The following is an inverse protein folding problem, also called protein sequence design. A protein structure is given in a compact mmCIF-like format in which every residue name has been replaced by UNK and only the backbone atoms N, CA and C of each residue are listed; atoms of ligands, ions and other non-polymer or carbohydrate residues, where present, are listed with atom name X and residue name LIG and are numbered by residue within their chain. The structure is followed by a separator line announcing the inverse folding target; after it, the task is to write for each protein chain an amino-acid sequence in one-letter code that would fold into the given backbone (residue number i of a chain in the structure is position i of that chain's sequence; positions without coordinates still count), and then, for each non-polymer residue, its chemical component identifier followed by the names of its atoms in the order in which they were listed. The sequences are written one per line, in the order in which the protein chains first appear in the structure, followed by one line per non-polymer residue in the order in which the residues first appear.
data_IF_587992840832
#
_entry.id   IF_587992840832
#
_cell.length_a   1.000
_cell.length_b   1.000
_cell.length_c   1.000
_cell.angle_alpha   90.00
_cell.angle_beta   90.00
_cell.angle_gamma   90.00
#
_symmetry.space_group_name_H-M   'P 1'
#
loop_
_entity.id
_entity.type
_entity.pdbx_description
1 polymer ?
#
# COMPACT_ATOMS: atom_id res chain seq x y z
N UNK A 1 24.32 -1.73 -1.29
CA UNK A 1 23.40 -1.77 -1.97
C UNK A 1 23.12 -3.40 -2.59
N UNK A 2 22.07 -4.10 -1.89
CA UNK A 2 22.12 -5.10 -2.03
C UNK A 2 21.09 -5.02 -3.66
N UNK A 3 21.59 -5.58 -4.46
CA UNK A 3 21.00 -6.11 -6.06
C UNK A 3 19.57 -6.48 -5.60
N UNK A 4 18.74 -6.70 -6.13
CA UNK A 4 17.74 -7.59 -5.96
C UNK A 4 18.40 -9.27 -6.17
N UNK A 5 18.28 -10.22 -5.68
CA UNK A 5 18.33 -11.35 -6.08
C UNK A 5 17.59 -11.68 -7.55
N UNK A 6 18.57 -11.84 -8.56
CA UNK A 6 17.82 -11.12 -10.06
C UNK A 6 17.73 -12.91 -10.45
N UNK A 7 16.31 -12.98 -10.48
CA UNK A 7 16.08 -14.38 -11.58
C UNK A 7 17.21 -14.76 -11.98
N UNK A 8 17.74 -15.87 -11.89
CA UNK A 8 19.45 -16.48 -12.44
C UNK A 8 18.61 -16.81 -14.06
N UNK A 9 19.69 -15.64 -15.00
CA UNK A 9 19.24 -16.17 -16.12
C UNK A 9 20.17 -17.51 -16.59
N UNK A 10 19.50 -18.16 -17.63
CA UNK A 10 19.73 -19.99 -17.84
C UNK A 10 21.32 -19.83 -18.16
N UNK A 11 21.32 -19.08 -19.61
CA UNK A 11 22.94 -18.20 -19.59
C UNK A 11 23.28 -16.95 -19.56
N UNK A 12 24.25 -16.85 -18.72
CA UNK A 12 24.85 -15.15 -18.48
C UNK A 12 25.38 -14.71 -19.78
N UNK A 13 25.22 -13.66 -19.87
CA UNK A 13 25.90 -12.82 -21.41
C UNK A 13 26.95 -13.14 -21.99
N UNK A 14 28.03 -13.69 -22.41
CA UNK A 14 29.09 -14.00 -22.77
C UNK A 14 29.99 -13.04 -23.32
N UNK A 15 28.91 -12.19 -23.95
CA UNK A 15 29.39 -11.14 -25.20
C UNK A 15 28.27 -9.71 -24.89
N UNK A 16 29.37 -8.67 -25.49
CA UNK A 16 28.05 -7.73 -25.42
C UNK A 16 27.11 -7.85 -26.48
N UNK A 17 27.01 -8.48 -27.28
CA UNK A 17 26.17 -9.07 -28.26
C UNK A 17 24.84 -9.71 -27.80
N UNK A 18 25.11 -10.85 -26.87
CA UNK A 18 24.21 -11.23 -25.69
C UNK A 18 23.74 -10.45 -25.00
N UNK A 19 24.07 -9.90 -24.40
CA UNK A 19 23.97 -8.76 -23.44
C UNK A 19 22.71 -7.67 -24.32
N UNK A 20 22.82 -7.45 -25.55
CA UNK A 20 21.96 -6.65 -26.23
C UNK A 20 20.79 -7.67 -26.16
N UNK A 21 21.11 -8.88 -27.16
CA UNK A 21 19.74 -9.40 -27.12
C UNK A 21 18.92 -9.89 -26.11
N UNK A 22 19.66 -9.67 -25.07
CA UNK A 22 19.21 -10.28 -23.36
C UNK A 22 18.21 -8.47 -23.43
N UNK A 23 18.57 -8.24 -23.13
CA UNK A 23 17.40 -6.20 -23.22
C UNK A 23 17.01 -6.34 -24.78
N UNK A 24 16.83 -6.84 -25.63
CA UNK A 24 15.91 -6.87 -26.90
C UNK A 24 14.90 -7.58 -26.19
N UNK A 25 15.05 -8.60 -26.20
CA UNK A 25 14.09 -9.64 -25.66
C UNK A 25 13.33 -9.28 -24.54
N UNK A 26 14.05 -8.61 -23.25
CA UNK A 26 12.49 -7.99 -22.41
C UNK A 26 12.15 -6.87 -23.02
N UNK A 27 12.96 -5.79 -23.24
CA UNK A 27 12.09 -4.77 -23.94
C UNK A 27 10.54 -5.18 -24.74
N UNK A 28 10.60 -6.20 -25.71
CA UNK A 28 9.82 -6.83 -26.48
C UNK A 28 9.02 -7.66 -25.24
N UNK A 29 9.32 -8.15 -24.58
CA UNK A 29 8.42 -9.01 -23.61
C UNK A 29 7.67 -8.10 -22.72
N UNK A 30 7.91 -6.84 -22.56
CA UNK A 30 7.56 -5.76 -21.52
C UNK A 30 6.26 -5.47 -22.72
N UNK A 31 6.54 -4.65 -23.54
CA UNK A 31 5.28 -4.34 -24.51
C UNK A 31 4.56 -5.71 -25.06
N UNK A 32 4.48 -6.60 -24.54
CA UNK A 32 3.80 -7.80 -25.22
C UNK A 32 3.17 -7.95 -23.83
N UNK A 33 3.84 -8.23 -22.71
CA UNK A 33 2.70 -8.23 -21.44
C UNK A 33 2.25 -7.06 -21.09
N UNK A 34 2.84 -5.58 -21.58
CA UNK A 34 1.56 -4.28 -21.30
C UNK A 34 0.56 -4.41 -22.07
N UNK A 35 0.72 -5.21 -23.10
CA UNK A 35 -0.49 -5.42 -24.21
C UNK A 35 -1.55 -6.05 -23.90
N UNK A 36 -1.34 -7.38 -23.97
CA UNK A 36 -1.90 -8.69 -24.38
C UNK A 36 -2.29 -9.01 -22.72
N UNK A 37 -1.13 -8.45 -21.77
CA UNK A 37 -1.74 -9.07 -20.24
C UNK A 37 -0.41 -10.68 -20.14
N UNK A 38 -0.27 -10.92 -19.01
CA UNK A 38 0.56 -12.37 -18.93
C UNK A 38 -0.35 -13.65 -19.34
N UNK A 39 -1.50 -13.53 -19.20
CA UNK A 39 -2.24 -14.70 -19.52
C UNK A 39 -2.31 -14.58 -21.03
N UNK A 40 -2.50 -13.59 -22.05
CA UNK A 40 -3.07 -14.18 -23.45
C UNK A 40 -1.39 -14.07 -24.00
N UNK A 41 -0.60 -13.59 -23.30
CA UNK A 41 0.62 -13.58 -24.25
C UNK A 41 1.33 -14.61 -24.01
N UNK A 42 2.23 -14.90 -25.39
CA UNK A 42 3.19 -16.17 -25.65
C UNK A 42 4.54 -16.02 -25.36
N UNK A 43 5.36 -17.06 -25.79
CA UNK A 43 6.86 -16.46 -26.08
C UNK A 43 7.26 -16.65 -27.42
N UNK A 44 6.08 -17.32 -28.33
CA UNK A 44 6.04 -17.10 -29.57
C UNK A 44 5.63 -15.64 -29.92
N UNK A 45 4.85 -15.34 -29.59
CA UNK A 45 4.50 -13.73 -29.86
C UNK A 45 5.76 -12.55 -29.77
N UNK A 46 6.73 -13.08 -28.45
CA UNK A 46 7.76 -12.11 -28.31
C UNK A 46 8.40 -12.54 -29.12
N UNK A 47 8.95 -13.68 -29.86
CA UNK A 47 10.03 -14.12 -30.32
C UNK A 47 9.69 -13.33 -32.13
N UNK A 48 8.62 -13.67 -32.70
CA UNK A 48 7.45 -12.81 -33.62
C UNK A 48 8.06 -11.48 -33.73
N UNK A 49 7.78 -10.62 -32.70
CA UNK A 49 8.26 -8.90 -32.99
C UNK A 49 9.08 -8.94 -33.04
N UNK A 50 10.03 -9.37 -32.50
CA UNK A 50 11.56 -9.42 -32.03
C UNK A 50 12.40 -9.65 -33.50
N UNK A 51 11.92 -10.65 -34.30
CA UNK A 51 11.87 -11.10 -35.80
C UNK A 51 13.68 -12.56 -35.25
N UNK A 52 13.26 -13.07 -33.91
CA UNK A 52 14.13 -14.17 -33.85
C UNK A 52 13.17 -15.46 -33.57
N UNK A 53 13.87 -16.60 -33.63
CA UNK A 53 13.41 -17.84 -33.10
C UNK A 53 12.73 -18.00 -31.91
N UNK A 54 11.54 -18.70 -31.29
CA UNK A 54 11.60 -18.61 -30.15
C UNK A 54 12.78 -19.49 -29.01
N UNK A 55 13.58 -20.59 -30.29
CA UNK A 55 14.50 -21.05 -29.07
C UNK A 55 15.36 -19.88 -28.89
N UNK A 56 15.75 -18.81 -29.62
CA UNK A 56 16.89 -18.04 -29.23
C UNK A 56 16.15 -17.49 -27.32
N UNK A 57 14.80 -17.38 -27.33
CA UNK A 57 14.21 -17.06 -26.47
C UNK A 57 14.80 -17.83 -25.05
N UNK A 58 14.34 -18.96 -25.38
CA UNK A 58 14.29 -20.23 -24.18
C UNK A 58 15.83 -20.71 -24.32
N UNK A 59 17.03 -20.31 -24.85
CA UNK A 59 18.43 -19.59 -24.44
C UNK A 59 18.72 -18.68 -23.83
N UNK A 60 17.73 -17.61 -23.22
CA UNK A 60 18.19 -17.12 -22.22
C UNK A 60 17.21 -17.63 -20.94
N UNK A 61 16.04 -17.50 -21.47
CA UNK A 61 14.90 -17.83 -20.09
C UNK A 61 14.82 -19.09 -20.14
N UNK A 62 14.00 -19.60 -19.29
CA UNK A 62 12.93 -20.63 -18.90
C UNK A 62 11.98 -21.04 -19.04
N UNK A 63 11.53 -19.72 -19.55
CA UNK A 63 9.81 -19.76 -19.84
C UNK A 63 9.58 -18.32 -19.85
N UNK A 64 7.99 -18.22 -19.83
CA UNK A 64 6.89 -17.18 -20.22
C UNK A 64 7.36 -16.36 -18.52
N UNK A 65 7.01 -17.34 -17.24
CA UNK A 65 7.16 -16.63 -16.69
C UNK A 65 8.37 -15.86 -15.67
N UNK A 66 9.27 -17.16 -16.01
CA UNK A 66 10.45 -16.46 -15.56
C UNK A 66 11.30 -15.09 -16.47
N UNK A 67 10.77 -15.12 -17.52
CA UNK A 67 10.71 -13.71 -18.28
C UNK A 67 10.35 -12.40 -18.27
N UNK A 68 9.01 -13.20 -17.68
CA UNK A 68 8.04 -11.83 -17.40
C UNK A 68 8.43 -11.45 -15.64
N UNK A 69 9.23 -11.92 -14.59
CA UNK A 69 9.32 -11.92 -13.44
C UNK A 69 10.56 -11.15 -14.05
N UNK A 70 11.42 -11.20 -14.51
CA UNK A 70 12.72 -10.61 -15.27
C UNK A 70 11.95 -8.89 -16.02
N UNK A 71 11.65 -9.19 -16.61
CA UNK A 71 10.79 -7.81 -17.03
C UNK A 71 10.43 -6.88 -15.50
N UNK A 72 9.80 -7.29 -15.08
CA UNK A 72 8.86 -6.81 -13.45
C UNK A 72 9.87 -6.44 -12.69
N UNK A 73 11.41 -6.95 -12.63
CA UNK A 73 12.51 -6.62 -11.85
C UNK A 73 12.93 -5.37 -12.21
N UNK A 74 13.21 -5.75 -13.61
CA UNK A 74 14.10 -4.51 -13.86
C UNK A 74 12.95 -2.94 -14.25
N UNK A 75 11.84 -3.09 -13.79
CA UNK A 75 10.95 -2.34 -14.01
C UNK A 75 10.56 -1.87 -12.87
N UNK A 76 10.78 -2.35 -11.69
CA UNK A 76 10.58 -1.97 -10.34
C UNK A 76 11.97 -1.19 -10.14
N UNK A 77 13.53 -1.99 -10.74
CA UNK A 77 14.44 -1.27 -10.27
C UNK A 77 14.53 0.25 -10.60
N UNK A 78 13.96 0.54 -12.06
CA UNK A 78 13.90 1.88 -12.85
C UNK A 78 12.94 2.68 -12.09
N UNK A 79 11.74 2.44 -10.97
CA UNK A 79 11.02 3.16 -10.24
C UNK A 79 12.03 3.55 -9.21
N UNK A 80 11.91 2.15 -8.64
CA UNK A 80 13.07 2.70 -7.30
C UNK A 80 14.27 3.31 -7.12
N UNK A 81 15.12 3.71 -8.52
CA UNK A 81 16.01 4.65 -8.85
C UNK A 81 15.75 5.95 -8.80
N UNK A 82 14.75 5.81 -9.65
CA UNK A 82 13.86 7.36 -10.22
C UNK A 82 13.57 8.09 -8.63
N UNK A 83 13.09 7.25 -7.61
CA UNK A 83 12.66 7.29 -6.27
C UNK A 83 13.40 7.70 -5.32
N UNK A 84 14.57 7.07 -5.83
CA UNK A 84 15.87 7.34 -5.03
C UNK A 84 16.68 8.71 -5.39
N UNK A 85 16.98 8.96 -6.50
CA UNK A 85 17.25 9.90 -6.87
C UNK A 85 16.57 11.10 -6.63
N UNK A 86 15.54 11.01 -6.47
CA UNK A 86 14.19 12.40 -6.76
C UNK A 86 14.02 12.39 -5.08
N UNK A 87 14.09 11.76 -4.53
CA UNK A 87 13.14 11.52 -3.18
C UNK A 87 14.65 12.82 -2.29
N UNK A 88 16.11 12.39 -2.14
CA UNK A 88 16.51 13.70 -1.45
C UNK A 88 16.50 14.98 -1.72
N UNK A 89 16.03 15.33 -2.80
CA UNK A 89 15.97 17.12 -3.49
C UNK A 89 14.00 17.34 -2.33
N UNK A 90 13.55 16.10 -2.29
CA UNK A 90 12.13 16.92 -1.40
C UNK A 90 12.05 17.50 -0.16
N UNK A 91 11.45 18.30 0.51
CA UNK A 91 11.46 18.72 1.51
C UNK A 91 10.30 18.43 2.23
N UNK A 92 10.28 17.61 3.26
CA UNK A 92 9.02 17.50 4.27
C UNK A 92 8.82 16.60 3.56
N UNK A 93 7.98 15.45 5.49
CA UNK A 93 6.91 14.12 4.95
C UNK A 93 5.58 14.41 3.82
N UNK A 94 5.42 15.49 3.94
CA UNK A 94 3.88 15.47 3.10
C UNK A 94 4.70 15.56 1.65
N UNK A 95 5.31 16.36 1.27
CA UNK A 95 5.95 16.37 -0.43
C UNK A 95 6.59 15.15 -0.47
N UNK A 96 7.33 14.58 0.15
CA UNK A 96 7.75 13.32 -0.01
C UNK A 96 6.58 11.96 -0.18
N UNK A 97 6.20 11.94 0.74
CA UNK A 97 4.73 11.53 0.34
C UNK A 97 3.97 11.41 -0.61
N UNK A 98 3.62 13.25 -1.21
CA UNK A 98 3.09 13.27 -2.79
C UNK A 98 3.98 13.04 -3.54
N UNK A 99 4.95 12.95 -3.67
CA UNK A 99 5.47 12.87 -4.55
C UNK A 99 5.65 10.69 -4.71
N UNK A 100 5.83 10.16 -3.76
CA UNK A 100 5.82 8.59 -3.76
C UNK A 100 4.12 8.22 -4.86
N UNK A 101 3.36 9.16 -3.91
CA UNK A 101 2.17 8.55 -4.42
C UNK A 101 1.54 8.90 -5.77
N UNK A 102 2.03 9.76 -6.66
CA UNK A 102 2.26 10.42 -7.83
C UNK A 102 2.99 9.57 -8.19
N UNK A 103 4.00 9.68 -8.34
CA UNK A 103 5.49 8.66 -9.15
C UNK A 103 4.51 6.95 -9.30
N UNK A 104 4.09 6.74 -7.98
CA UNK A 104 3.43 5.20 -8.42
C UNK A 104 2.45 5.30 -8.97
N UNK A 105 1.28 6.26 -9.13
CA UNK A 105 -0.09 6.27 -10.01
C UNK A 105 0.26 6.23 -11.70
N UNK A 106 1.46 7.32 -11.55
CA UNK A 106 2.00 7.43 -12.84
C UNK A 106 2.67 5.91 -13.52
N UNK A 107 3.31 5.82 -12.67
CA UNK A 107 4.75 4.62 -13.25
C UNK A 107 3.06 3.30 -13.62
N UNK A 108 2.50 3.35 -12.85
CA UNK A 108 2.03 1.49 -13.03
C UNK A 108 0.94 1.77 -14.19
N UNK A 109 -0.13 3.20 -14.54
CA UNK A 109 -0.91 3.66 -15.70
C UNK A 109 -0.23 3.77 -16.66
N UNK A 110 1.42 3.96 -16.75
CA UNK A 110 1.56 4.31 -17.81
C UNK A 110 1.90 3.32 -19.10
N UNK A 111 2.52 2.09 -17.97
CA UNK A 111 3.00 0.72 -18.55
C UNK A 111 1.77 0.16 -19.19
N UNK A 112 0.42 0.08 -18.94
CA UNK A 112 -0.47 -0.47 -19.84
C UNK A 112 -1.62 -1.46 -18.36
N UNK A 113 -2.45 -1.80 -19.01
CA UNK A 113 -3.01 -2.46 -17.34
C UNK A 113 -2.69 -4.06 -17.24
N UNK A 114 -2.24 -4.56 -18.63
CA UNK A 114 -1.82 -5.95 -18.41
C UNK A 114 -0.49 -6.32 -17.46
N UNK A 115 0.78 -5.01 -17.09
CA UNK A 115 1.56 -5.77 -16.28
C UNK A 115 1.20 -5.26 -14.99
N UNK A 116 0.25 -4.07 -15.22
CA UNK A 116 -0.24 -3.70 -13.48
C UNK A 116 -1.00 -4.67 -13.13
N UNK A 117 -1.78 -5.51 -13.93
CA UNK A 117 -2.67 -6.37 -13.31
C UNK A 117 -2.10 -7.34 -12.76
N UNK A 118 -1.01 -8.03 -14.14
CA UNK A 118 -0.39 -9.32 -13.23
C UNK A 118 0.81 -9.23 -11.74
N UNK A 119 1.47 -7.93 -11.93
CA UNK A 119 2.01 -7.35 -10.51
C UNK A 119 1.04 -7.77 -9.52
N UNK A 120 0.18 -7.00 -9.40
CA UNK A 120 -1.11 -7.01 -8.28
C UNK A 120 -2.05 -8.06 -8.24
N UNK A 121 -2.51 -9.17 -9.19
CA UNK A 121 -2.57 -10.54 -9.27
C UNK A 121 -1.62 -11.47 -8.43
N UNK A 122 -0.57 -11.68 -9.48
CA UNK A 122 0.32 -12.74 -9.20
C UNK A 122 0.95 -12.56 -7.49
N UNK A 123 0.85 -11.40 -7.41
CA UNK A 123 1.64 -11.04 -5.99
C UNK A 123 0.97 -11.10 -4.59
N UNK A 124 -0.33 -12.17 -4.71
CA UNK A 124 -1.32 -12.20 -3.64
C UNK A 124 -1.07 -13.92 -3.94
N UNK A 125 -0.15 -14.82 -4.97
CA UNK A 125 -0.27 -15.93 -4.63
C UNK A 125 0.50 -16.78 -4.16
N UNK A 126 0.46 -17.40 -3.45
CA UNK A 126 1.50 -18.11 -2.43
C UNK A 126 1.96 -19.44 -3.32
N UNK A 127 3.19 -19.79 -2.36
CA UNK A 127 3.96 -20.85 -2.12
C UNK A 127 4.71 -21.26 -3.72
N UNK A 128 5.52 -20.24 -4.54
CA UNK A 128 6.41 -20.89 -5.54
C UNK A 128 7.59 -20.15 -5.39
N UNK A 129 8.79 -20.14 -6.14
CA UNK A 129 10.11 -19.71 -6.41
C UNK A 129 9.66 -18.17 -6.32
N UNK A 130 8.66 -17.57 -7.27
CA UNK A 130 8.27 -16.27 -7.26
C UNK A 130 8.07 -15.27 -6.92
N UNK A 131 6.91 -16.24 -5.73
CA UNK A 131 6.48 -15.54 -4.41
C UNK A 131 7.65 -14.45 -3.71
N UNK A 132 8.85 -15.64 -3.57
CA UNK A 132 9.77 -14.90 -2.94
C UNK A 132 10.70 -13.67 -3.88
N UNK A 133 11.27 -13.54 -4.93
CA UNK A 133 11.83 -12.50 -5.88
C UNK A 133 10.85 -11.72 -5.97
N UNK A 134 9.46 -11.83 -5.90
CA UNK A 134 8.32 -10.50 -6.11
C UNK A 134 8.37 -10.09 -4.21
N UNK A 135 8.12 -10.83 -3.49
CA UNK A 135 8.61 -10.12 -1.95
C UNK A 135 9.94 -9.43 -1.64
N UNK A 136 10.70 -9.94 -2.02
CA UNK A 136 12.21 -9.19 -2.25
C UNK A 136 11.93 -7.74 -2.80
N UNK A 137 11.47 -7.81 -4.17
CA UNK A 137 11.34 -6.54 -4.80
C UNK A 137 10.25 -5.71 -4.12
N UNK A 138 9.14 -6.12 -3.51
CA UNK A 138 7.67 -5.10 -2.87
C UNK A 138 8.27 -4.75 -1.73
N UNK A 139 9.41 -5.26 -1.00
CA UNK A 139 10.20 -4.90 0.16
C UNK A 139 11.21 -3.46 -0.08
N UNK A 140 11.94 -4.08 -1.21
CA UNK A 140 12.70 -2.76 -1.81
C UNK A 140 11.64 -1.75 -2.16
N UNK A 141 10.79 -1.56 -3.12
CA UNK A 141 10.00 -0.59 -3.68
C UNK A 141 8.65 0.24 -2.25
N UNK A 142 8.67 -0.42 -1.55
CA UNK A 142 8.07 -0.15 -0.53
C UNK A 142 9.37 0.50 0.58
N UNK A 143 9.98 0.67 0.96
CA UNK A 143 11.66 1.08 1.39
C UNK A 143 11.72 2.56 1.84
N UNK A 144 11.09 3.16 0.28
CA UNK A 144 11.49 4.98 0.88
C UNK A 144 10.00 5.30 1.64
N UNK A 145 9.11 4.39 1.52
CA UNK A 145 8.13 4.98 1.88
C UNK A 145 7.69 4.50 3.34
N UNK A 146 8.48 3.66 3.75
CA UNK A 146 8.63 3.07 5.33
C UNK A 146 9.94 3.84 6.08
N UNK A 147 10.71 4.53 5.41
CA UNK A 147 11.67 5.58 5.83
C UNK A 147 11.17 7.10 5.90
N UNK A 148 9.91 7.71 4.82
CA UNK A 148 9.36 8.54 5.56
C UNK A 148 8.54 8.69 6.65
N UNK A 149 7.73 7.33 6.65
CA UNK A 149 6.92 7.17 8.08
C UNK A 149 7.94 7.42 9.40
N UNK A 150 9.39 6.02 9.05
CA UNK A 150 9.56 6.14 10.40
C UNK A 150 10.36 7.74 10.52
N UNK A 151 10.84 8.58 9.78
CA UNK A 151 11.29 9.32 10.26
C UNK A 151 10.27 10.75 10.40
N UNK A 152 8.98 10.88 9.65
CA UNK A 152 8.04 11.71 10.82
C UNK A 152 7.35 11.13 11.66
N UNK A 153 7.67 9.98 12.10
CA UNK A 153 7.58 9.54 13.47
C UNK A 153 8.23 9.78 14.24
N UNK A 154 9.71 10.41 14.20
CA UNK A 154 10.91 10.70 14.64
C UNK A 154 10.37 12.08 14.97
N UNK A 155 10.32 12.66 13.92
CA UNK A 155 10.20 14.07 13.91
C UNK A 155 8.97 15.00 14.63
N UNK A 156 7.88 13.86 14.70
CA UNK A 156 6.69 14.08 15.87
C UNK A 156 5.62 14.66 14.55
N UNK A 157 5.85 14.52 12.94
CA UNK A 157 4.78 14.78 12.01
C UNK A 157 3.45 13.98 12.08
N UNK A 158 4.20 12.88 12.27
CA UNK A 158 3.28 11.14 11.69
C UNK A 158 3.37 10.41 13.22
N UNK A 159 1.97 9.96 13.66
CA UNK A 159 1.53 9.62 14.83
C UNK A 159 1.99 7.91 15.00
N UNK A 160 2.56 8.11 16.33
CA UNK A 160 2.88 6.64 16.70
C UNK A 160 2.37 5.39 17.69
N UNK A 161 1.31 5.72 17.30
CA UNK A 161 -0.01 4.92 18.12
C UNK A 161 -0.45 3.97 17.36
N UNK A 162 0.22 4.05 15.67
CA UNK A 162 -0.10 2.82 14.50
C UNK A 162 1.74 1.98 14.10
N UNK A 163 1.40 1.17 14.47
CA UNK A 163 2.70 0.08 13.23
C UNK A 163 3.22 0.87 12.29
N UNK A 164 4.37 0.86 11.60
CA UNK A 164 4.46 1.51 10.43
C UNK A 164 4.07 0.73 9.24
N UNK A 165 4.20 -0.49 9.51
CA UNK A 165 3.15 -1.62 8.35
C UNK A 165 2.05 -1.17 7.84
N UNK A 166 1.63 -1.18 9.60
CA UNK A 166 -0.06 -0.42 9.09
C UNK A 166 -0.28 0.58 8.44
N UNK A 167 0.47 1.55 8.83
CA UNK A 167 0.59 3.19 8.27
C UNK A 167 1.11 2.90 6.56
N UNK A 168 1.66 2.04 6.35
CA UNK A 168 2.15 1.57 5.10
C UNK A 168 1.09 1.03 4.17
N UNK A 169 0.84 0.15 4.66
CA UNK A 169 -0.87 -0.68 4.11
C UNK A 169 -1.76 0.93 3.53
N UNK A 170 -2.32 1.50 4.74
CA UNK A 170 -2.99 2.99 4.38
C UNK A 170 -2.95 3.75 3.01
N UNK A 171 -1.47 3.85 2.88
CA UNK A 171 -1.31 4.39 1.51
C UNK A 171 -1.27 3.95 0.36
N UNK A 172 -0.74 2.51 0.53
CA UNK A 172 -0.49 1.31 -1.16
C UNK A 172 -2.41 1.35 -1.03
N UNK A 173 -3.10 1.03 -0.23
CA UNK A 173 -4.01 0.59 -0.34
C UNK A 173 -5.62 1.16 -1.27
N UNK A 174 -5.24 2.36 -1.10
CA UNK A 174 -6.19 3.25 -2.04
C UNK A 174 -5.88 3.66 -3.68
N UNK A 175 -4.41 3.19 -3.49
CA UNK A 175 -3.91 3.79 -4.07
C UNK A 175 -4.05 2.39 -5.37
N UNK A 176 -4.10 0.78 -5.10
CA UNK A 176 -3.80 0.02 -5.57
C UNK A 176 -5.32 -0.34 -5.82
N UNK A 177 -6.70 0.37 -5.33
CA UNK A 177 -7.77 0.10 -5.59
C UNK A 177 -8.18 0.95 -6.50
N UNK A 178 -7.90 2.24 -6.83
CA UNK A 178 -7.61 2.76 -7.99
C UNK A 178 -7.29 2.30 -9.21
N UNK A 179 -5.75 1.84 -8.94
CA UNK A 179 -5.25 1.07 -10.33
C UNK A 179 -6.42 -0.38 -10.66
N UNK A 180 -6.96 -0.72 -9.90
CA UNK A 180 -7.51 -1.94 -10.15
C UNK A 180 -9.00 -1.78 -10.60
N UNK A 181 -9.64 0.02 -10.55
CA UNK A 181 -10.80 0.48 -11.08
C UNK A 181 -10.03 0.73 -12.35
N UNK A 182 -8.95 1.19 -13.04
CA UNK A 182 -8.26 1.76 -13.84
C UNK A 182 -8.37 0.41 -14.78
N UNK A 183 -7.40 -0.74 -14.52
CA UNK A 183 -7.02 -1.96 -14.77
C UNK A 183 -9.22 -2.50 -15.69
N UNK A 184 -9.75 -2.84 -14.55
CA UNK A 184 -11.15 -3.80 -14.66
C UNK A 184 -12.16 -3.04 -15.73
N UNK A 185 -12.28 -1.57 -15.25
CA UNK A 185 -13.41 -0.73 -15.87
C UNK A 185 -12.78 0.21 -17.04
N UNK A 186 -11.47 0.72 -17.17
CA UNK A 186 -10.64 1.30 -18.40
C UNK A 186 -11.20 2.38 -17.91
N UNK A 187 -11.39 2.99 -16.37
CA UNK A 187 -11.19 4.17 -16.28
C UNK A 187 -9.76 5.03 -16.55
N UNK A 188 -10.40 6.55 -16.85
CA UNK A 188 -9.05 7.85 -17.04
C UNK A 188 -8.71 8.48 -15.98
N UNK A 189 -7.41 7.92 -15.00
CA UNK A 189 -6.89 8.30 -14.14
C UNK A 189 -6.46 9.58 -14.53
N UNK A 190 -6.88 10.72 -13.40
CA UNK A 190 -5.96 12.47 -13.59
C UNK A 190 -4.90 12.11 -12.76
N UNK A 191 -4.22 11.19 -13.14
CA UNK A 191 -2.76 11.11 -11.76
C UNK A 191 -2.43 12.09 -11.05
N UNK A 192 -2.46 13.55 -11.24
CA UNK A 192 -2.28 14.32 -10.36
C UNK A 192 -3.42 14.84 -9.59
N UNK A 193 -4.42 15.09 -10.43
CA UNK A 193 -5.82 15.52 -9.73
C UNK A 193 -6.15 14.02 -8.07
N UNK A 194 -5.85 13.20 -8.94
CA UNK A 194 -5.84 11.86 -7.52
C UNK A 194 -4.73 11.88 -6.41
N UNK A 195 -3.58 11.88 -6.81
CA UNK A 195 -2.54 12.14 -6.10
C UNK A 195 -2.80 13.39 -4.87
N UNK A 196 -3.07 13.91 -5.53
CA UNK A 196 -3.84 15.27 -4.47
C UNK A 196 -4.80 15.32 -3.91
N UNK A 197 -5.28 14.54 -4.00
CA UNK A 197 -6.77 14.19 -3.16
C UNK A 197 -6.44 12.97 -2.39
N UNK A 198 -6.08 11.92 -2.81
CA UNK A 198 -5.41 11.03 -1.78
C UNK A 198 -4.83 11.59 -0.65
N UNK A 199 -3.29 12.11 -1.09
CA UNK A 199 -2.41 12.56 -0.01
C UNK A 199 -3.41 13.68 1.17
N UNK A 200 -4.12 14.16 0.28
CA UNK A 200 -5.27 15.30 1.28
C UNK A 200 -5.54 14.55 2.05
N UNK A 201 -6.71 13.68 2.14
CA UNK A 201 -7.15 12.37 3.16
C UNK A 201 -5.89 12.11 4.08
N UNK A 202 -5.21 11.04 3.61
CA UNK A 202 -3.86 10.28 3.86
C UNK A 202 -2.87 11.57 4.61
N UNK A 203 -2.86 12.42 4.93
CA UNK A 203 -1.95 13.15 5.14
C UNK A 203 -3.00 13.46 7.08
N UNK A 204 -3.90 13.76 6.67
CA UNK A 204 -4.80 14.30 7.96
C UNK A 204 -5.05 13.05 9.03
N UNK A 205 -4.59 12.03 8.08
CA UNK A 205 -4.93 10.00 8.60
C UNK A 205 -3.71 9.81 9.74
N UNK A 206 -2.98 10.05 8.80
CA UNK A 206 -1.27 10.23 9.41
C UNK A 206 -0.74 10.90 10.46
N UNK A 207 -1.17 12.49 10.66
CA UNK A 207 -1.20 13.03 11.36
C UNK A 207 -1.04 12.64 12.74
N UNK A 208 -0.39 13.00 13.54
CA UNK A 208 -0.32 12.81 14.94
C UNK A 208 -2.40 13.23 15.76
N UNK A 209 -2.94 12.20 16.57
CA UNK A 209 -4.31 12.83 16.80
C UNK A 209 -3.80 14.08 18.03
N UNK A 210 -4.62 15.04 17.90
CA UNK A 210 -4.56 15.97 18.02
C UNK A 210 -4.73 15.44 19.76
N UNK A 211 -3.95 15.70 20.52
CA UNK A 211 -3.72 15.51 21.94
C UNK A 211 -4.81 16.05 22.83
N UNK A 212 -5.06 17.88 22.85
CA UNK A 212 -6.18 18.09 22.87
C UNK A 212 -7.68 17.61 23.13
N UNK A 213 -7.57 17.47 22.02
CA UNK A 213 -9.26 16.75 21.41
C UNK A 213 -9.39 15.10 21.88
N UNK A 214 -8.05 14.55 21.67
CA UNK A 214 -8.30 13.19 23.10
C UNK A 214 -8.64 13.14 24.64
N UNK A 215 -7.68 14.17 25.18
CA UNK A 215 -7.87 14.60 26.62
C UNK A 215 -8.86 14.93 26.81
N UNK A 216 -9.79 15.99 26.21
CA UNK A 216 -10.88 16.90 26.21
C UNK A 216 -12.23 15.63 26.37
N UNK A 217 -11.77 14.58 25.09
CA UNK A 217 -12.92 13.26 24.86
C UNK A 217 -12.86 12.07 26.05
N UNK A 218 -11.37 11.83 26.76
CA UNK A 218 -11.38 10.86 27.92
C UNK A 218 -11.78 11.71 28.96
N UNK A 219 -11.68 13.33 29.03
CA UNK A 219 -12.30 13.85 30.16
C UNK A 219 -13.93 13.86 30.15
N UNK A 220 -14.29 14.56 29.17
CA UNK A 220 -15.90 14.07 28.69
C UNK A 220 -16.48 12.63 29.42
N UNK A 221 -15.84 11.85 28.91
CA UNK A 221 -16.24 10.31 28.99
C UNK A 221 -16.09 10.28 30.88
N UNK A 222 -15.11 10.51 31.53
CA UNK A 222 -14.53 10.53 32.71
C UNK A 222 -16.00 11.25 33.86
N UNK A 223 -16.08 12.35 32.86
CA UNK A 223 -17.00 13.39 33.87
C UNK A 223 -18.84 12.56 33.74
N UNK A 224 -19.17 11.77 32.23
CA UNK A 224 -20.05 11.49 32.13
C UNK A 224 -20.18 10.09 33.06
N UNK A 225 -19.52 9.50 33.31
CA UNK A 225 -19.57 8.14 34.24
C UNK A 225 -19.54 8.68 35.52
N UNK A 226 -18.65 9.03 35.89
CA UNK A 226 -18.85 10.52 37.51
C UNK A 226 -20.70 10.71 37.92
N UNK A 227 -21.16 11.45 36.89
CA UNK A 227 -22.95 12.10 37.00
C UNK A 227 -23.55 10.42 37.16
N UNK A 228 -23.87 9.26 35.95
CA UNK A 228 -24.10 8.61 36.30
C UNK A 228 -24.06 7.49 37.63
N UNK A 229 -22.78 7.63 37.67
CA UNK A 229 -22.67 7.34 39.33
C UNK A 229 -23.16 7.70 40.29
N UNK A 230 -23.31 9.46 40.54
CA UNK A 230 -23.92 9.69 41.51
C UNK A 230 -25.65 9.85 41.33
N UNK A 231 -26.31 9.84 39.64
CA UNK A 231 -27.49 9.87 39.86
C UNK A 231 -28.29 8.49 40.13
N UNK A 232 -27.61 6.87 40.17
CA UNK A 232 -27.55 5.87 40.74
C UNK A 232 -27.42 5.55 42.36
N UNK A 233 -26.70 6.66 42.68
CA UNK A 233 -26.48 6.94 44.13
C UNK A 233 -27.54 7.25 44.94
N UNK A 234 -27.83 8.33 44.08
CA UNK A 234 -28.83 9.39 44.45
C UNK A 234 -30.55 8.40 44.09
N UNK A 235 -30.65 7.86 43.72
CA UNK A 235 -31.88 7.23 43.44
C UNK A 235 -31.74 5.35 44.44
N UNK A 236 -30.93 4.88 44.50
CA UNK A 236 -30.66 3.78 45.52
C UNK A 236 -30.94 4.79 47.07
N UNK A 237 -30.41 5.75 47.27
CA UNK A 237 -30.64 6.32 48.97
C UNK A 237 -32.44 6.95 48.74
N UNK A 238 -33.11 7.05 47.65
CA UNK A 238 -34.60 7.78 47.69
C UNK A 238 -35.54 6.41 47.84
N UNK A 239 -34.44 5.31 47.66
CA UNK A 239 -35.52 4.24 47.80
C UNK A 239 -35.44 3.51 49.11
N UNK A 240 -34.52 3.81 50.26
CA UNK A 240 -34.33 3.44 51.48
C UNK A 240 -35.24 4.12 52.62
N UNK A 241 -35.78 4.87 52.18
CA UNK A 241 -36.43 5.95 53.14
C UNK A 241 -37.20 4.79 53.74
N UNK A 242 -37.38 4.46 55.01
CA UNK A 242 -38.53 3.60 55.15
C UNK A 242 -39.73 4.33 55.71
N UNK A 243 -40.81 4.07 54.79
CA UNK A 243 -42.35 5.05 55.53
C UNK A 243 -42.40 5.29 56.46
N UNK A 244 -42.82 6.51 57.12
CA UNK A 244 -42.73 6.86 58.27
C UNK A 244 -44.36 6.32 58.55
N UNK A 245 -44.88 5.36 59.26
CA UNK A 245 -45.98 4.48 59.66
C UNK A 245 -46.94 5.45 60.14
N UNK A 246 -48.05 5.40 59.66
CA UNK A 246 -49.57 5.67 59.84
C UNK A 246 -49.91 4.76 61.30
N UNK A 247 -49.86 5.29 62.40
CA UNK A 247 -50.01 4.67 63.42
C UNK A 247 -51.32 5.62 63.68
N UNK A 248 -52.36 4.40 64.42
CA UNK A 248 -53.75 4.01 64.85
C UNK A 248 -53.75 5.11 65.68
N UNK A 249 -54.73 5.97 66.10
CA UNK A 249 -55.56 6.60 66.72
C UNK A 249 -57.19 6.23 66.84
N UNK A 250 -57.33 4.74 67.87
CA UNK A 250 -58.67 4.71 68.44
C UNK A 250 -58.96 5.58 69.64
N UNK A 251 -60.18 5.58 69.94
CA UNK A 251 -60.43 5.78 71.01
C UNK A 251 -61.01 6.95 72.40
N UNK A 252 -62.70 7.79 71.75
CA UNK A 252 -63.29 8.09 72.92
C UNK A 252 -63.42 9.93 73.38
N UNK A 253 -64.25 10.02 73.37
CA UNK A 253 -65.56 10.21 74.06
C UNK A 253 -66.54 11.62 74.21
N UNK A 254 -67.66 11.53 74.15
CA UNK A 254 -68.79 11.70 74.36
C UNK A 254 -70.14 11.89 73.94
#
# INVERSE_FOLDING_TARGET
MEKTPAVPIRRPPASAKSEQRIRDILHMARQVFSEAGFQAATTTDIAQRLGVSEATIFTYFGGKRELCVRVIGDWYDEIIAKVEDSLPHVQGARAQLHYLVHAHLRHLLAEGPGLCAFILSEGRARNDDFGEVYAGLQRRYTAPLMRILAQGQADGDIRRDMPLRLLRSTVYGPMEHVLWDAILRGARVDVAATADQLVGFLWQALQPPRQDTLALARFRGEVRDALHRLQASEASDESDEPGAGSANKDGATY
#
